data_IF_811937942051
#
_entry.id   IF_811937942051
#
_cell.length_a   1.000
_cell.length_b   1.000
_cell.length_c   1.000
_cell.angle_alpha   90.00
_cell.angle_beta   90.00
_cell.angle_gamma   90.00
#
_symmetry.space_group_name_H-M   'P 1'
#
loop_
_entity.id
_entity.type
_entity.pdbx_description
1 polymer ?
#
# COMPACT_ATOMS: atom_id res chain seq x y z
N UNK A 1 18.04 7.47 25.13
CA UNK A 1 17.93 7.86 23.76
C UNK A 1 16.92 7.30 23.14
N UNK A 2 15.62 8.29 22.71
CA UNK A 2 14.49 7.10 21.90
C UNK A 2 15.17 7.91 20.55
N UNK A 3 14.90 6.51 20.01
CA UNK A 3 15.55 6.35 18.27
C UNK A 3 13.64 6.28 17.87
N UNK A 4 13.25 7.01 18.14
CA UNK A 4 11.80 7.67 17.66
C UNK A 4 11.98 7.23 15.87
N UNK A 5 10.93 6.32 15.33
CA UNK A 5 11.64 5.95 13.60
C UNK A 5 11.05 6.64 13.32
N UNK A 6 12.18 7.78 12.39
CA UNK A 6 11.76 8.17 11.20
C UNK A 6 11.51 7.75 10.50
N UNK A 7 10.41 7.27 9.96
CA UNK A 7 10.14 6.57 8.70
C UNK A 7 11.23 6.83 7.20
N UNK A 8 12.19 6.67 7.46
CA UNK A 8 13.35 6.83 6.28
C UNK A 8 12.58 7.43 4.97
N UNK A 9 13.20 8.42 4.08
CA UNK A 9 12.63 8.80 2.77
C UNK A 9 12.82 7.25 2.15
N UNK A 10 14.16 6.91 2.37
CA UNK A 10 14.06 5.64 1.61
C UNK A 10 13.22 4.73 1.91
N UNK A 11 12.25 4.49 2.99
CA UNK A 11 11.33 3.22 3.20
C UNK A 11 10.41 3.80 2.31
N UNK A 12 9.97 5.14 2.34
CA UNK A 12 8.93 5.42 1.56
C UNK A 12 9.42 5.49 -0.08
N UNK A 13 10.09 5.78 -0.61
CA UNK A 13 10.50 5.54 -2.22
C UNK A 13 10.55 4.03 -2.18
N UNK A 14 11.08 2.96 -1.49
CA UNK A 14 10.72 1.75 -1.87
C UNK A 14 9.50 1.33 -1.80
N UNK A 15 8.64 1.60 -1.39
CA UNK A 15 7.33 1.57 -0.90
C UNK A 15 6.14 2.08 -2.07
N UNK A 16 6.91 3.09 -2.54
CA UNK A 16 6.45 3.24 -3.92
C UNK A 16 6.26 3.07 -5.19
N UNK A 17 7.76 2.52 -4.84
CA UNK A 17 8.12 1.24 -5.98
C UNK A 17 7.35 0.33 -6.13
N UNK A 18 7.39 -0.43 -4.53
CA UNK A 18 6.57 -1.70 -4.51
C UNK A 18 4.91 -1.32 -4.71
N UNK A 19 4.66 -0.34 -4.92
CA UNK A 19 2.93 -0.25 -5.60
C UNK A 19 2.66 -0.07 -6.87
N UNK A 20 3.74 1.03 -7.23
CA UNK A 20 3.74 0.48 -8.76
C UNK A 20 4.30 -0.77 -9.80
N UNK A 21 4.99 -1.21 -9.15
CA UNK A 21 5.04 -2.54 -9.39
C UNK A 21 4.14 -3.18 -9.19
N UNK A 22 3.06 -3.33 -7.96
CA UNK A 22 2.14 -4.19 -7.84
C UNK A 22 0.65 -3.85 -8.75
N UNK A 23 0.50 -2.65 -9.01
CA UNK A 23 -0.37 -2.30 -9.92
C UNK A 23 0.15 -2.90 -11.00
N UNK A 24 0.66 -3.54 -11.34
CA UNK A 24 0.84 -4.51 -13.09
C UNK A 24 0.20 -5.79 -12.32
N UNK A 25 -0.12 -6.25 -11.40
CA UNK A 25 -0.30 -7.28 -10.94
C UNK A 25 -1.71 -7.49 -10.61
N UNK A 26 -2.42 -8.71 -11.53
CA UNK A 26 -4.27 -8.70 -11.35
C UNK A 26 -4.55 -8.92 -9.38
N UNK A 27 -4.09 -9.45 -8.71
CA UNK A 27 -4.12 -9.84 -7.34
C UNK A 27 -2.53 -9.33 -6.67
N UNK A 28 -3.54 -8.05 -5.70
CA UNK A 28 -2.23 -7.88 -4.46
C UNK A 28 -2.85 -7.69 -3.29
N UNK A 29 -1.79 -7.93 -1.99
CA UNK A 29 -2.16 -7.86 -0.59
C UNK A 29 -1.25 -6.76 -0.33
N UNK A 30 -1.94 -5.74 0.39
CA UNK A 30 -1.86 -4.58 0.86
C UNK A 30 -1.90 -5.08 2.97
N UNK A 31 -0.82 -5.28 3.41
CA UNK A 31 -0.88 -5.19 5.24
C UNK A 31 -0.45 -3.84 5.53
N UNK A 32 -1.51 -3.43 6.01
CA UNK A 32 -1.72 -2.05 6.77
C UNK A 32 -0.75 -2.08 7.90
N UNK A 33 -0.19 -0.56 8.89
CA UNK A 33 0.48 -0.70 10.22
C UNK A 33 -0.43 -1.24 11.13
N UNK A 34 -2.12 -0.82 11.23
CA UNK A 34 -3.25 -1.47 12.30
C UNK A 34 -3.57 -3.04 11.96
N UNK A 35 -2.86 -4.02 11.34
CA UNK A 35 -2.76 -5.30 10.91
C UNK A 35 -3.79 -5.55 10.14
N UNK A 36 -4.41 -5.11 9.58
CA UNK A 36 -5.46 -5.09 8.01
C UNK A 36 -4.72 -5.50 6.91
N UNK A 37 -5.65 -6.44 6.52
CA UNK A 37 -4.87 -6.99 5.33
C UNK A 37 -5.78 -6.43 4.53
N UNK A 38 -5.30 -5.88 2.76
CA UNK A 38 -6.29 -5.97 2.08
C UNK A 38 -6.10 -6.32 0.94
N UNK A 39 -6.89 -7.05 0.03
CA UNK A 39 -6.23 -8.25 -1.10
C UNK A 39 -7.61 -7.33 -2.31
N UNK A 40 -6.82 -7.19 -3.34
CA UNK A 40 -7.53 -6.97 -4.82
C UNK A 40 -6.83 -6.60 -6.04
N UNK A 41 -7.25 -5.97 -6.84
CA UNK A 41 -6.67 -4.84 -7.71
C UNK A 41 -6.14 -3.98 -7.05
N UNK A 42 -4.79 -3.47 -7.27
CA UNK A 42 -4.54 -1.86 -6.56
C UNK A 42 -4.24 -0.89 -7.88
N UNK A 43 -4.76 -0.13 -7.69
CA UNK A 43 -4.20 1.41 -7.99
C UNK A 43 -3.85 2.20 -6.78
N UNK A 44 -2.66 3.05 -7.52
CA UNK A 44 -1.90 4.11 -6.64
C UNK A 44 -1.95 5.29 -7.77
N UNK A 45 -1.66 6.58 -7.15
CA UNK A 45 -1.75 7.87 -7.19
C UNK A 45 -0.76 8.39 -6.46
N UNK A 46 0.58 8.90 -7.39
CA UNK A 46 1.64 9.07 -6.36
C UNK A 46 1.71 10.23 -6.26
N UNK A 47 0.91 11.63 -6.98
CA UNK A 47 0.71 12.80 -6.66
C UNK A 47 0.11 13.20 -5.33
N UNK A 48 -0.73 12.26 -4.27
CA UNK A 48 -1.32 12.66 -3.23
C UNK A 48 -0.98 11.69 -2.06
N UNK A 49 -0.13 10.50 -2.48
CA UNK A 49 0.51 9.30 -2.13
C UNK A 49 -0.83 8.64 -1.19
N UNK A 50 -1.85 8.44 -2.19
CA UNK A 50 -2.90 7.50 -1.54
C UNK A 50 -3.33 6.92 -3.17
N UNK A 51 -4.09 5.56 -2.28
CA UNK A 51 -4.89 4.41 -3.75
C UNK A 51 -5.96 4.01 -2.95
N UNK A 52 -6.38 2.91 -4.18
CA UNK A 52 -7.42 2.13 -3.61
C UNK A 52 -7.30 1.18 -4.35
N UNK A 53 -7.41 -0.24 -3.37
CA UNK A 53 -7.57 -1.81 -3.48
C UNK A 53 -9.09 -2.08 -3.68
N UNK A 54 -9.12 -2.54 -4.84
CA UNK A 54 -10.57 -3.23 -5.60
C UNK A 54 -10.81 -4.65 -5.69
N UNK A 55 -10.97 -5.25 -4.57
CA UNK A 55 -11.80 -6.90 -4.79
C UNK A 55 -13.04 -7.21 -5.56
N UNK A 56 -12.59 -7.74 -6.70
CA UNK A 56 -14.03 -7.71 -7.47
C UNK A 56 -14.86 -8.63 -7.01
N UNK A 57 -14.32 -9.63 -6.56
CA UNK A 57 -14.76 -11.28 -5.88
C UNK A 57 -15.39 -11.23 -4.86
N UNK A 58 -15.09 -10.04 -3.93
CA UNK A 58 -16.17 -9.71 -2.57
C UNK A 58 -16.67 -8.31 -2.50
N UNK A 59 -17.02 -7.85 -4.45
CA UNK A 59 -17.64 -6.58 -4.43
C UNK A 59 -16.87 -4.94 -3.70
N UNK A 60 -15.98 -5.12 -3.12
CA UNK A 60 -15.51 -4.43 -2.69
C UNK A 60 -14.28 -3.39 -2.95
N UNK A 61 -14.48 -2.15 -1.98
CA UNK A 61 -13.54 -1.54 -2.57
C UNK A 61 -12.83 -0.60 -1.61
N UNK A 62 -11.34 -0.09 -1.35
CA UNK A 62 -11.08 0.21 0.12
C UNK A 62 -9.86 1.54 -0.36
N UNK A 63 -10.31 2.28 0.05
CA UNK A 63 -8.96 3.28 0.01
C UNK A 63 -8.17 2.90 0.90
N UNK A 64 -6.76 3.46 0.50
CA UNK A 64 -5.65 3.53 1.81
C UNK A 64 -4.81 4.67 1.23
N UNK A 65 -3.97 4.89 2.89
CA UNK A 65 -2.99 6.46 2.15
C UNK A 65 -1.47 5.26 2.29
N UNK A 66 -0.46 5.42 1.78
CA UNK A 66 0.89 4.64 1.59
C UNK A 66 1.53 4.88 3.02
N UNK A 67 1.34 6.17 3.81
CA UNK A 67 1.55 6.29 5.03
C UNK A 67 0.92 5.02 6.09
N UNK A 68 0.10 4.22 5.69
CA UNK A 68 -0.80 3.20 6.40
C UNK A 68 -0.24 1.96 6.32
N UNK A 69 0.25 1.74 4.98
CA UNK A 69 0.34 0.43 4.04
C UNK A 69 2.05 -0.14 4.74
N UNK A 70 2.16 -0.68 5.37
CA UNK A 70 3.81 -1.46 6.13
C UNK A 70 4.45 -2.04 5.03
N UNK A 71 3.40 -3.19 4.50
CA UNK A 71 4.10 -4.15 3.17
C UNK A 71 3.31 -4.39 2.15
N UNK A 72 3.60 -4.85 1.00
CA UNK A 72 2.73 -5.05 -0.33
C UNK A 72 3.69 -6.01 -0.54
N UNK A 73 3.11 -7.18 -1.09
CA UNK A 73 3.02 -8.35 -1.73
C UNK A 73 2.10 -8.77 -2.73
N UNK A 74 2.67 -9.49 -3.80
CA UNK A 74 2.13 -9.10 -5.29
C UNK A 74 2.85 -10.44 -6.06
#
# INVERSE_FOLDING_TARGET
>A
MVLRAEVSEYEIQALVIRLQEARMHPMVRLLMHDGRELEGALTYQDRFGDGRIINIEKETSFDYNLYEVKEVIY
#
